data_IF_991647262680
#
_entry.id   IF_991647262680
#
_cell.length_a   1.000
_cell.length_b   1.000
_cell.length_c   1.000
_cell.angle_alpha   90.00
_cell.angle_beta   90.00
_cell.angle_gamma   90.00
#
_symmetry.space_group_name_H-M   'P 1'
#
loop_
_entity.id
_entity.type
_entity.pdbx_description
1 polymer ?
#
# COMPACT_ATOMS: atom_id res chain seq x y z
N UNK A 1 5.83 3.06 -22.03
CA UNK A 1 7.38 2.82 -22.05
C UNK A 1 7.34 4.10 -20.47
N UNK A 2 6.87 5.10 -20.82
CA UNK A 2 7.13 6.42 -19.50
C UNK A 2 7.17 5.86 -18.16
N UNK A 3 5.83 5.21 -17.76
CA UNK A 3 5.82 4.75 -16.40
C UNK A 3 7.00 3.70 -16.26
N UNK A 4 7.90 2.88 -17.09
CA UNK A 4 9.08 2.25 -16.48
C UNK A 4 10.09 3.04 -16.16
N UNK A 5 10.41 4.03 -17.29
CA UNK A 5 11.23 5.62 -16.64
C UNK A 5 10.86 5.21 -15.41
N UNK A 6 10.01 6.17 -15.05
CA UNK A 6 8.78 6.24 -13.56
C UNK A 6 9.58 5.52 -12.55
N UNK A 7 9.44 4.06 -12.65
CA UNK A 7 9.79 2.75 -12.18
C UNK A 7 10.66 2.93 -11.10
N UNK A 8 11.60 3.12 -12.39
CA UNK A 8 13.06 3.42 -12.33
C UNK A 8 14.20 4.53 -11.69
N UNK A 9 12.83 5.47 -11.97
CA UNK A 9 13.51 6.77 -11.53
C UNK A 9 12.95 6.84 -9.56
N UNK A 10 11.99 6.00 -9.67
CA UNK A 10 11.48 6.29 -8.34
C UNK A 10 12.41 5.40 -7.57
N UNK A 11 12.52 4.18 -7.89
CA UNK A 11 13.66 3.02 -7.20
C UNK A 11 15.11 4.15 -7.22
N UNK A 12 15.25 4.72 -7.58
CA UNK A 12 16.86 5.96 -7.50
C UNK A 12 16.23 6.91 -6.67
N UNK A 13 15.57 6.77 -6.09
CA UNK A 13 14.82 8.42 -5.13
C UNK A 13 15.11 9.47 -5.85
N UNK A 14 15.11 9.65 -7.35
CA UNK A 14 15.08 10.93 -8.09
C UNK A 14 13.54 11.50 -7.86
N UNK A 15 12.69 10.47 -8.46
CA UNK A 15 11.51 10.94 -8.23
C UNK A 15 10.48 10.42 -7.29
N UNK A 16 9.60 11.01 -6.78
CA UNK A 16 9.01 10.85 -5.45
C UNK A 16 7.39 10.58 -5.32
N UNK A 17 7.33 9.24 -4.71
CA UNK A 17 5.91 8.38 -5.08
C UNK A 17 5.48 8.50 -3.40
N UNK A 18 4.27 8.42 -3.00
CA UNK A 18 3.78 8.17 -1.68
C UNK A 18 2.44 7.25 -1.81
N UNK A 19 2.19 6.28 -0.95
CA UNK A 19 0.90 5.63 -0.39
C UNK A 19 0.37 6.06 0.20
N UNK A 20 -1.01 6.80 -0.36
CA UNK A 20 -2.23 7.62 0.69
C UNK A 20 -3.07 6.85 0.18
N UNK A 21 -3.94 6.13 0.89
CA UNK A 21 -5.07 5.35 1.31
C UNK A 21 -6.48 6.19 0.85
N UNK A 22 -7.03 6.04 -0.07
CA UNK A 22 -7.93 6.71 -0.35
C UNK A 22 -7.90 8.23 -1.32
N UNK A 23 -6.56 7.96 -1.92
CA UNK A 23 -5.68 9.36 -2.69
C UNK A 23 -7.18 8.97 -3.65
N UNK A 24 -7.21 8.38 -4.94
CA UNK A 24 -8.23 8.05 -5.58
C UNK A 24 -9.14 6.50 -5.48
N UNK A 25 -10.48 6.55 -5.99
CA UNK A 25 -11.26 5.51 -5.69
C UNK A 25 -10.53 4.06 -6.03
N UNK A 26 -9.64 4.06 -7.47
CA UNK A 26 -9.05 3.39 -8.17
C UNK A 26 -7.52 3.01 -7.59
N UNK A 27 -7.04 4.24 -7.57
CA UNK A 27 -5.17 4.42 -7.19
C UNK A 27 -4.84 5.00 -6.12
N UNK A 28 -4.01 4.65 -5.49
CA UNK A 28 -3.52 4.46 -4.02
C UNK A 28 -2.50 5.44 -4.13
N UNK A 29 -1.74 5.52 -5.41
CA UNK A 29 -0.58 5.65 -5.41
C UNK A 29 -0.71 7.15 -6.11
N UNK A 30 0.07 8.44 -4.68
CA UNK A 30 -0.12 9.88 -4.98
C UNK A 30 1.44 10.04 -5.62
N UNK A 31 1.46 10.14 -6.46
CA UNK A 31 2.81 10.88 -7.17
C UNK A 31 3.14 12.40 -7.41
N UNK A 32 3.52 12.84 -6.01
CA UNK A 32 3.71 14.29 -6.12
C UNK A 32 4.93 14.85 -6.12
N UNK A 33 6.08 14.04 -6.87
CA UNK A 33 6.66 15.04 -7.51
C UNK A 33 7.95 13.90 -8.33
N UNK A 34 7.27 14.06 -10.40
CA UNK A 34 7.83 13.43 -10.84
C UNK A 34 8.03 14.38 -12.44
N UNK A 35 8.79 15.50 -11.97
CA UNK A 35 9.53 16.27 -13.21
C UNK A 35 9.40 15.69 -14.60
N UNK A 36 10.94 14.30 -14.71
CA UNK A 36 11.64 13.66 -15.73
C UNK A 36 10.89 12.82 -16.17
N UNK A 37 9.51 12.04 -15.96
CA UNK A 37 9.78 10.87 -16.19
C UNK A 37 7.56 11.50 -17.28
N UNK A 38 6.71 12.29 -16.29
CA UNK A 38 5.69 12.57 -16.53
C UNK A 38 5.30 13.90 -17.27
N UNK A 39 6.40 14.82 -16.77
CA UNK A 39 6.17 16.20 -17.41
C UNK A 39 5.90 16.33 -18.68
N UNK A 40 4.65 17.06 -19.74
CA UNK A 40 4.73 17.33 -20.77
C UNK A 40 6.22 17.32 -21.54
N UNK A 41 7.24 18.19 -21.12
CA UNK A 41 8.55 18.32 -21.59
C UNK A 41 9.41 17.48 -21.61
N UNK A 42 9.42 16.23 -20.53
CA UNK A 42 10.13 14.76 -20.71
C UNK A 42 9.07 14.33 -21.69
N UNK A 43 7.91 13.96 -21.82
CA UNK A 43 6.93 13.41 -22.64
C UNK A 43 8.05 13.79 -24.10
N UNK A 44 7.83 14.85 -24.75
CA UNK A 44 8.27 15.15 -25.69
C UNK A 44 9.81 15.12 -25.62
N UNK A 45 10.58 14.98 -24.98
CA UNK A 45 11.75 14.84 -25.08
C UNK A 45 12.20 13.59 -25.12
N UNK A 46 11.67 12.28 -24.13
CA UNK A 46 11.33 10.76 -24.43
C UNK A 46 10.72 10.61 -25.92
N UNK A 47 9.72 11.09 -26.50
CA UNK A 47 9.19 10.80 -27.54
C UNK A 47 10.19 11.04 -28.67
N UNK A 48 10.70 11.79 -29.04
CA UNK A 48 12.33 12.28 -30.01
C UNK A 48 13.06 11.30 -29.62
N UNK A 49 13.24 11.24 -28.32
CA UNK A 49 14.89 10.34 -28.29
C UNK A 49 14.66 8.71 -28.57
N UNK A 50 13.15 8.14 -28.68
CA UNK A 50 12.98 6.84 -29.18
C UNK A 50 12.99 7.23 -30.45
N UNK A 51 12.21 8.52 -31.05
CA UNK A 51 12.34 8.28 -32.52
C UNK A 51 13.63 8.12 -32.96
N UNK A 52 14.12 9.20 -32.85
CA UNK A 52 15.71 8.95 -33.37
C UNK A 52 16.43 7.63 -32.78
N UNK A 53 16.47 7.54 -31.66
CA UNK A 53 17.13 5.73 -31.31
C UNK A 53 16.84 4.87 -32.32
N UNK A 54 15.37 4.88 -32.83
CA UNK A 54 14.87 3.71 -33.30
C UNK A 54 15.18 4.26 -35.02
N UNK A 55 15.00 4.61 -35.41
CA UNK A 55 15.52 5.32 -36.59
C UNK A 55 17.34 4.86 -37.03
N UNK A 56 17.84 4.94 -35.76
CA UNK A 56 19.46 4.78 -35.54
C UNK A 56 19.57 2.98 -35.93
N UNK A 57 19.09 2.54 -35.15
CA UNK A 57 19.34 1.15 -34.93
C UNK A 57 18.19 0.24 -35.59
N UNK A 58 17.14 0.43 -35.93
CA UNK A 58 16.45 -0.23 -36.85
C UNK A 58 16.64 0.17 -38.09
N UNK A 59 17.28 1.25 -38.63
CA UNK A 59 17.15 1.95 -40.04
C UNK A 59 15.77 2.13 -40.52
N UNK A 60 14.57 2.16 -39.76
CA UNK A 60 13.50 1.75 -40.42
C UNK A 60 12.80 3.66 -41.00
N UNK A 61 12.28 3.41 -42.22
CA UNK A 61 11.89 5.09 -42.72
C UNK A 61 11.54 6.39 -42.16
N UNK A 62 11.30 7.48 -42.12
CA UNK A 62 11.24 8.20 -41.71
C UNK A 62 9.74 8.25 -40.96
N UNK A 63 8.74 7.99 -41.86
CA UNK A 63 7.23 7.63 -41.64
C UNK A 63 7.33 6.92 -40.06
N UNK A 64 8.02 5.88 -40.14
CA UNK A 64 7.77 4.60 -38.79
C UNK A 64 8.37 5.16 -37.56
N UNK A 65 9.51 5.56 -37.81
CA UNK A 65 10.24 7.12 -36.48
C UNK A 65 9.20 7.73 -36.00
N UNK A 66 8.37 8.59 -36.71
CA UNK A 66 7.33 9.29 -36.23
C UNK A 66 6.84 9.05 -35.95
N UNK A 67 5.87 7.87 -36.45
CA UNK A 67 4.65 6.70 -35.44
C UNK A 67 5.47 6.59 -34.39
N UNK A 68 6.24 5.79 -34.05
CA UNK A 68 7.01 5.22 -32.90
C UNK A 68 7.13 7.02 -31.81
N UNK A 69 7.45 7.61 -32.46
CA UNK A 69 7.61 9.24 -31.41
C UNK A 69 6.18 9.36 -31.40
N UNK A 70 4.76 9.29 -31.79
CA UNK A 70 3.82 9.63 -32.23
C UNK A 70 2.98 9.03 -31.01
N UNK A 71 3.36 7.65 -31.01
CA UNK A 71 2.69 6.84 -29.81
C UNK A 71 2.98 6.59 -28.47
N UNK A 72 4.65 6.97 -28.44
CA UNK A 72 5.10 7.08 -26.98
C UNK A 72 4.41 8.34 -26.45
N UNK A 73 4.07 9.43 -27.05
CA UNK A 73 3.95 10.59 -26.71
C UNK A 73 2.16 10.58 -26.13
N UNK A 74 1.57 9.85 -27.24
CA UNK A 74 0.05 9.37 -26.62
C UNK A 74 -0.11 9.03 -25.41
N UNK A 75 1.01 8.25 -25.06
CA UNK A 75 0.90 8.22 -23.14
C UNK A 75 0.38 9.40 -22.80
N UNK A 76 1.15 10.24 -22.74
CA UNK A 76 0.90 11.59 -21.99
C UNK A 76 -0.09 12.07 -21.92
N UNK A 77 -0.40 11.93 -23.21
CA UNK A 77 -2.17 12.61 -23.18
C UNK A 77 -3.39 11.44 -23.16
N UNK A 78 -3.49 9.93 -22.31
CA UNK A 78 -4.04 9.62 -21.35
C UNK A 78 -3.52 9.76 -20.55
N UNK A 79 -2.47 10.00 -19.77
CA UNK A 79 -2.02 10.65 -18.13
C UNK A 79 -3.05 11.98 -17.56
N UNK A 80 -3.27 12.57 -19.00
CA UNK A 80 -3.46 14.26 -18.78
C UNK A 80 -5.00 13.58 -18.25
N UNK A 81 -6.01 12.75 -18.54
CA UNK A 81 -7.22 12.63 -18.80
C UNK A 81 -7.05 11.70 -17.25
N UNK A 82 -6.59 10.55 -16.83
CA UNK A 82 -6.74 9.75 -16.38
C UNK A 82 -5.95 9.96 -14.60
N UNK A 83 -4.94 11.08 -14.85
CA UNK A 83 -4.53 11.58 -13.69
C UNK A 83 -4.89 12.70 -12.93
N UNK A 84 -4.71 12.85 -11.60
CA UNK A 84 -5.19 13.77 -10.61
C UNK A 84 -4.36 14.77 -10.55
N UNK A 85 -4.67 16.30 -10.41
CA UNK A 85 -4.33 17.29 -10.62
C UNK A 85 -1.98 17.15 -10.00
N UNK A 86 -1.65 16.18 -10.62
CA UNK A 86 0.13 15.98 -10.25
C UNK A 86 0.82 16.13 -11.60
N UNK A 87 0.29 16.30 -13.25
CA UNK A 87 1.25 16.29 -13.85
C UNK A 87 1.67 17.72 -14.09
N UNK A 88 3.23 17.71 -15.06
CA UNK A 88 3.59 19.25 -15.19
C UNK A 88 3.73 19.55 -16.55
N UNK A 89 3.78 20.82 -16.80
CA UNK A 89 3.60 20.79 -18.00
C UNK A 89 5.01 21.33 -18.39
N UNK A 90 5.47 22.08 -18.55
CA UNK A 90 6.79 23.01 -19.37
C UNK A 90 7.74 23.38 -18.16
N UNK A 91 7.59 22.53 -16.94
CA UNK A 91 8.67 23.37 -16.06
C UNK A 91 9.51 21.85 -15.04
N UNK A 92 10.33 22.02 -14.67
CA UNK A 92 10.67 20.69 -13.78
C UNK A 92 11.01 21.27 -12.18
N UNK A 93 10.20 22.51 -12.54
CA UNK A 93 9.97 23.16 -10.67
C UNK A 93 8.51 22.43 -10.18
N UNK A 94 8.40 21.36 -9.25
CA UNK A 94 7.52 21.13 -8.56
C UNK A 94 6.32 22.13 -7.73
N UNK A 95 7.10 23.85 -7.44
CA UNK A 95 6.25 24.62 -7.26
C UNK A 95 5.26 25.05 -8.26
N UNK A 96 5.03 24.86 -9.35
CA UNK A 96 4.61 25.45 -10.96
C UNK A 96 3.27 24.41 -9.91
N UNK A 97 1.76 25.08 -11.19
CA UNK A 97 0.95 24.66 -11.13
C UNK A 97 0.91 23.21 -11.93
N UNK A 98 -0.18 22.30 -11.38
CA UNK A 98 -0.18 21.03 -11.92
C UNK A 98 -1.25 20.95 -12.65
N UNK A 99 -1.58 19.94 -13.47
CA UNK A 99 -2.29 19.52 -14.35
C UNK A 99 -3.44 18.54 -14.22
N UNK A 100 -4.48 17.78 -14.98
CA UNK A 100 -4.97 16.25 -14.62
C UNK A 100 -6.10 16.61 -14.47
N UNK A 101 -7.23 16.00 -15.43
CA UNK A 101 -8.68 15.79 -15.62
C UNK A 101 -9.00 14.78 -14.38
N UNK A 102 -8.39 14.02 -13.54
CA UNK A 102 -8.82 12.99 -12.66
C UNK A 102 -9.77 11.84 -13.00
N UNK A 103 -9.90 11.40 -13.77
CA UNK A 103 -10.75 10.19 -14.31
C UNK A 103 -10.51 8.75 -13.18
N UNK A 104 -9.54 8.63 -12.57
CA UNK A 104 -8.98 7.74 -11.86
C UNK A 104 -10.51 8.23 -10.43
N UNK A 105 -10.84 9.31 -9.90
CA UNK A 105 -11.68 9.54 -9.30
C UNK A 105 -13.18 8.96 -9.81
N UNK A 106 -13.72 8.72 -10.44
CA UNK A 106 -15.03 7.85 -11.18
C UNK A 106 -14.49 6.48 -11.64
N UNK A 107 -14.71 5.38 -10.51
CA UNK A 107 -14.56 3.87 -10.67
C UNK A 107 -15.11 3.58 -11.90
N UNK A 108 -16.53 4.01 -12.05
CA UNK A 108 -17.52 3.08 -13.25
C UNK A 108 -17.35 4.07 -14.69
N UNK A 109 -16.88 5.26 -14.61
CA UNK A 109 -16.34 6.02 -15.76
C UNK A 109 -15.06 4.70 -15.87
N UNK A 110 -14.05 5.07 -15.46
CA UNK A 110 -12.69 4.45 -15.97
C UNK A 110 -13.08 2.91 -16.24
N UNK A 111 -14.01 2.20 -15.58
CA UNK A 111 -13.86 0.43 -15.92
C UNK A 111 -14.87 0.89 -17.24
N UNK A 112 -15.59 1.50 -17.22
CA UNK A 112 -16.64 1.49 -18.87
C UNK A 112 -15.28 1.69 -20.05
N UNK A 113 -14.74 2.52 -19.61
CA UNK A 113 -13.87 3.00 -21.02
C UNK A 113 -12.62 2.14 -21.19
N UNK A 114 -12.21 1.28 -20.43
CA UNK A 114 -11.71 0.06 -19.93
C UNK A 114 -12.16 -1.36 -20.98
N UNK A 115 -13.72 -1.08 -20.33
CA UNK A 115 -14.29 -2.20 -20.91
C UNK A 115 -14.20 -1.96 -22.58
N UNK A 116 -14.99 -0.82 -23.16
CA UNK A 116 -14.78 0.06 -24.19
C UNK A 116 -13.78 -0.33 -25.05
N UNK A 117 -12.48 0.17 -24.67
CA UNK A 117 -11.31 0.14 -25.17
C UNK A 117 -11.07 -1.64 -25.71
N UNK A 118 -11.06 -2.03 -24.43
CA UNK A 118 -11.19 -3.90 -24.99
C UNK A 118 -11.96 -4.30 -25.74
N UNK A 119 -13.26 -3.76 -25.92
CA UNK A 119 -14.20 -4.19 -26.93
C UNK A 119 -13.47 -3.79 -28.23
N UNK A 120 -13.51 -2.83 -28.50
CA UNK A 120 -13.21 -1.89 -29.77
C UNK A 120 -11.78 -2.50 -30.58
N UNK A 121 -10.50 -2.64 -29.41
CA UNK A 121 -9.26 -3.39 -29.58
C UNK A 121 -9.39 -4.64 -30.44
N UNK A 122 -10.36 -5.86 -30.01
CA UNK A 122 -10.69 -6.97 -30.52
C UNK A 122 -11.62 -6.93 -31.87
N UNK A 123 -12.19 -5.85 -32.46
CA UNK A 123 -12.70 -5.82 -33.28
C UNK A 123 -11.90 -5.10 -34.55
N UNK A 124 -11.01 -4.20 -34.29
CA UNK A 124 -9.64 -4.07 -34.97
C UNK A 124 -8.36 -4.89 -35.36
N UNK A 125 -8.88 -6.55 -34.46
CA UNK A 125 -7.89 -7.50 -34.97
C UNK A 125 -8.37 -7.89 -36.05
N UNK A 126 -9.59 -8.06 -36.33
CA UNK A 126 -10.03 -8.58 -37.30
C UNK A 126 -9.86 -8.23 -38.53
N UNK A 127 -9.78 -7.17 -38.62
CA UNK A 127 -9.41 -6.52 -40.05
C UNK A 127 -8.77 -5.94 -40.53
N UNK A 128 -7.59 -4.71 -39.76
CA UNK A 128 -6.73 -4.16 -39.99
C UNK A 128 -5.04 -3.99 -39.39
N UNK A 129 -4.56 -4.78 -40.32
CA UNK A 129 -3.15 -4.35 -40.47
C UNK A 129 -2.65 -4.89 -41.63
N UNK A 130 -2.66 -4.71 -43.13
CA UNK A 130 -2.52 -4.74 -44.51
C UNK A 130 -1.93 -3.31 -44.53
N UNK A 131 -0.04 -3.03 -43.84
CA UNK A 131 0.00 -2.19 -44.98
C UNK A 131 1.02 -2.91 -45.85
N UNK A 132 0.48 -2.55 -46.91
CA UNK A 132 0.92 -3.49 -48.70
C UNK A 132 2.34 -2.62 -49.24
N UNK A 133 3.58 -3.77 -49.51
CA UNK A 133 4.03 -3.81 -50.35
C UNK A 133 3.84 -5.12 -50.92
N UNK A 134 3.42 -4.67 -52.33
CA UNK A 134 3.52 -5.84 -53.57
C UNK A 134 2.67 -7.33 -53.18
N UNK A 135 1.94 -7.49 -54.43
CA UNK A 135 1.35 -8.76 -54.77
C UNK A 135 0.54 -9.70 -54.38
N UNK A 136 -0.50 -9.85 -55.06
CA UNK A 136 -1.38 -11.31 -55.33
C UNK A 136 -1.38 -12.06 -53.89
N UNK A 137 -2.99 -12.69 -53.28
CA UNK A 137 -3.58 -13.40 -54.09
C UNK A 137 -4.63 -13.84 -52.54
N UNK A 138 -6.02 -13.97 -53.24
CA UNK A 138 -7.00 -14.68 -52.52
C UNK A 138 -7.44 -14.83 -51.18
N UNK A 139 -8.19 -13.91 -50.76
CA UNK A 139 -8.90 -14.62 -49.53
C UNK A 139 -9.78 -15.81 -49.92
N UNK A 140 -9.92 -16.73 -48.96
CA UNK A 140 -10.80 -17.77 -48.66
C UNK A 140 -11.81 -17.78 -47.63
N UNK A 141 -12.70 -18.26 -47.55
CA UNK A 141 -13.48 -18.49 -46.04
C UNK A 141 -13.00 -19.55 -45.27
N UNK A 142 -12.39 -19.75 -44.22
CA UNK A 142 -12.27 -20.59 -43.12
C UNK A 142 -13.73 -20.39 -41.57
N UNK A 143 -14.59 -21.09 -42.08
CA UNK A 143 -15.66 -21.65 -40.94
C UNK A 143 -15.74 -21.85 -40.12
N UNK A 144 -16.51 -21.05 -39.14
CA UNK A 144 -17.34 -22.18 -38.38
C UNK A 144 -16.79 -22.99 -36.88
N UNK A 145 -15.76 -23.02 -36.81
CA UNK A 145 -15.07 -23.67 -35.31
C UNK A 145 -14.78 -22.78 -33.91
N UNK A 146 -14.53 -21.34 -33.90
CA UNK A 146 -14.09 -20.85 -32.76
C UNK A 146 -14.83 -20.07 -31.78
N UNK A 147 -16.36 -20.10 -32.25
CA UNK A 147 -17.52 -19.80 -31.19
C UNK A 147 -17.49 -20.91 -30.33
N UNK A 148 -17.09 -22.10 -30.19
CA UNK A 148 -17.55 -22.62 -28.92
C UNK A 148 -16.11 -22.83 -27.96
N UNK A 149 -14.97 -22.47 -28.17
CA UNK A 149 -14.04 -22.65 -27.37
C UNK A 149 -13.87 -21.23 -26.52
N UNK A 150 -13.99 -20.29 -27.34
CA UNK A 150 -14.25 -18.83 -26.47
C UNK A 150 -15.33 -18.68 -24.98
N UNK A 151 -16.35 -19.21 -25.25
CA UNK A 151 -17.71 -19.05 -24.29
C UNK A 151 -17.05 -20.11 -23.38
N UNK A 152 -16.04 -21.19 -23.41
CA UNK A 152 -15.30 -22.46 -22.52
C UNK A 152 -14.40 -21.34 -22.00
N UNK A 153 -13.63 -20.96 -22.75
CA UNK A 153 -12.52 -19.73 -22.06
C UNK A 153 -12.56 -18.62 -21.70
N UNK A 154 -14.12 -17.91 -21.42
CA UNK A 154 -14.36 -16.42 -20.58
C UNK A 154 -15.26 -17.01 -19.24
N UNK A 155 -15.96 -18.45 -19.62
CA UNK A 155 -16.44 -18.61 -18.23
C UNK A 155 -15.46 -19.57 -17.49
N UNK A 156 -14.23 -19.86 -18.18
CA UNK A 156 -12.94 -20.25 -17.12
C UNK A 156 -12.09 -19.20 -16.83
N UNK A 157 -12.35 -18.13 -17.45
CA UNK A 157 -11.77 -16.72 -17.09
C UNK A 157 -12.30 -16.25 -15.85
N UNK A 158 -13.88 -15.90 -15.85
CA UNK A 158 -14.50 -15.74 -14.58
C UNK A 158 -14.71 -16.60 -13.84
N UNK A 159 -14.18 -17.98 -13.64
CA UNK A 159 -14.41 -18.80 -12.81
C UNK A 159 -12.74 -18.67 -12.12
N UNK A 160 -11.46 -18.33 -12.97
CA UNK A 160 -10.23 -18.23 -12.64
C UNK A 160 -10.26 -16.61 -12.14
N UNK A 161 -11.23 -15.67 -12.19
CA UNK A 161 -10.85 -14.64 -11.68
C UNK A 161 -12.10 -14.85 -10.10
N UNK A 162 -13.04 -15.44 -10.58
CA UNK A 162 -13.42 -15.44 -9.00
C UNK A 162 -12.73 -16.50 -7.73
N UNK A 163 -11.62 -17.32 -8.43
CA UNK A 163 -10.70 -18.36 -7.62
C UNK A 163 -9.99 -17.12 -7.02
N UNK A 164 -9.25 -16.28 -8.22
CA UNK A 164 -8.15 -15.09 -7.77
C UNK A 164 -8.87 -14.36 -7.44
N UNK A 165 -9.88 -14.19 -6.97
CA UNK A 165 -10.73 -12.94 -5.83
C UNK A 165 -10.70 -13.75 -4.49
N UNK A 166 -10.95 -15.08 -4.42
CA UNK A 166 -11.09 -15.82 -3.30
C UNK A 166 -9.75 -15.60 -2.57
N UNK A 167 -8.71 -15.79 -3.62
CA UNK A 167 -6.91 -16.44 -3.60
C UNK A 167 -6.37 -15.63 -3.21
N UNK A 168 -6.96 -13.96 -3.76
CA UNK A 168 -5.99 -12.61 -3.79
C UNK A 168 -6.15 -12.30 -2.26
N UNK A 169 -4.15 -11.82 -1.74
CA UNK A 169 -3.63 -12.20 -0.63
C UNK A 169 -4.46 -10.76 0.33
N UNK A 170 -5.80 -11.14 0.60
CA UNK A 170 -6.17 -10.04 2.20
C UNK A 170 -5.10 -9.33 3.02
N UNK A 171 -5.13 -8.22 3.12
CA UNK A 171 -4.52 -7.84 4.01
C UNK A 171 -4.17 -8.18 5.08
N UNK A 172 -3.16 -9.00 5.74
CA UNK A 172 -3.47 -10.31 6.94
C UNK A 172 -3.27 -8.41 7.60
N UNK A 173 -4.73 -8.67 8.45
CA UNK A 173 -4.15 -7.77 9.92
C UNK A 173 -3.13 -8.30 10.55
N UNK A 174 -2.67 -7.22 11.03
CA UNK A 174 -1.32 -7.63 11.73
C UNK A 174 -1.40 -7.54 13.58
N UNK A 175 -2.11 -8.49 13.57
CA UNK A 175 -2.46 -8.89 15.03
C UNK A 175 -0.97 -9.44 16.21
N UNK A 176 -0.83 -8.14 16.73
CA UNK A 176 0.27 -7.98 17.95
C UNK A 176 -0.26 -8.33 19.16
N UNK A 177 0.48 -9.42 19.65
CA UNK A 177 0.03 -9.99 21.54
C UNK A 177 1.42 -9.34 22.28
N UNK A 178 0.75 -8.68 22.65
CA UNK A 178 1.60 -8.09 23.98
C UNK A 178 1.53 -9.13 25.48
N UNK A 179 2.46 -9.43 26.22
CA UNK A 179 2.64 -10.15 27.78
C UNK A 179 2.95 -9.26 28.38
N UNK A 180 2.16 -9.07 29.69
CA UNK A 180 2.86 -8.51 31.18
C UNK A 180 2.83 -9.26 32.08
N UNK A 181 4.01 -10.07 32.81
CA UNK A 181 4.20 -10.98 33.73
C UNK A 181 4.00 -10.55 34.81
N UNK A 182 3.09 -10.72 36.01
CA UNK A 182 2.96 -10.32 37.16
C UNK A 182 2.83 -11.20 38.10
N UNK A 183 3.57 -12.72 37.79
CA UNK A 183 3.57 -13.68 38.68
C UNK A 183 4.12 -13.58 40.04
N UNK A 184 5.30 -13.39 39.86
CA UNK A 184 6.44 -12.73 41.41
C UNK A 184 5.05 -12.06 41.87
N UNK A 185 4.60 -10.76 42.01
CA UNK A 185 4.05 -9.70 43.17
C UNK A 185 2.61 -10.44 43.03
N UNK A 186 2.19 -11.28 41.80
CA UNK A 186 0.80 -11.61 42.13
C UNK A 186 0.74 -12.71 43.48
N UNK A 187 1.67 -13.67 43.80
CA UNK A 187 1.83 -14.76 44.35
C UNK A 187 2.05 -14.02 45.70
N UNK A 188 2.56 -12.97 46.40
CA UNK A 188 3.11 -12.35 47.32
C UNK A 188 1.65 -11.39 47.67
N UNK A 189 0.62 -11.51 46.76
CA UNK A 189 -0.50 -10.45 47.03
C UNK A 189 -0.47 -9.08 46.90
N UNK A 190 0.83 -8.53 46.53
CA UNK A 190 1.10 -7.32 46.51
C UNK A 190 0.10 -6.68 45.35
N UNK A 191 0.41 -7.67 44.22
CA UNK A 191 -0.37 -7.10 42.69
C UNK A 191 -1.48 -7.54 42.29
N UNK A 192 -2.77 -6.86 42.68
CA UNK A 192 -4.01 -7.81 42.21
C UNK A 192 -3.91 -7.60 40.60
N UNK A 193 -3.76 -8.52 40.02
CA UNK A 193 -4.17 -8.77 38.05
C UNK A 193 -5.42 -8.42 38.31
N UNK A 194 -6.86 -8.40 39.08
CA UNK A 194 -8.16 -8.37 38.66
C UNK A 194 -8.18 -6.61 38.64
N UNK A 195 -7.86 -6.05 38.98
CA UNK A 195 -8.28 -4.68 39.32
C UNK A 195 -7.15 -4.17 38.10
N UNK A 196 -6.13 -4.72 37.85
CA UNK A 196 -4.98 -3.92 36.73
C UNK A 196 -5.97 -4.30 35.54
N UNK A 197 -6.73 -5.30 35.25
CA UNK A 197 -7.49 -6.02 34.28
C UNK A 197 -9.17 -4.62 34.06
N UNK A 198 -9.28 -4.69 35.13
CA UNK A 198 -10.28 -3.50 35.02
C UNK A 198 -9.83 -2.05 34.67
N UNK A 199 -8.47 -1.43 35.14
CA UNK A 199 -7.67 -0.14 35.00
C UNK A 199 -7.55 -0.50 33.67
N UNK A 200 -6.59 -1.11 32.88
CA UNK A 200 -6.49 -1.20 31.63
C UNK A 200 -7.61 -1.25 30.75
N UNK A 201 -9.03 -2.07 30.92
CA UNK A 201 -10.43 -1.02 30.06
C UNK A 201 -10.56 0.01 30.38
N UNK A 202 -10.35 0.75 31.06
CA UNK A 202 -11.31 2.66 31.49
C UNK A 202 -9.96 3.23 31.23
N UNK A 203 -8.89 2.79 30.82
CA UNK A 203 -7.84 3.84 30.90
C UNK A 203 -6.85 3.34 29.21
N UNK A 204 -7.08 2.01 28.63
CA UNK A 204 -6.57 2.41 27.06
C UNK A 204 -7.40 3.00 26.22
N UNK A 205 -6.45 3.77 25.68
CA UNK A 205 -6.99 4.99 24.36
C UNK A 205 -7.25 4.28 23.24
N UNK A 206 -8.17 4.04 22.09
CA UNK A 206 -7.79 3.92 21.35
C UNK A 206 -8.46 5.20 20.36
N UNK A 207 -7.72 5.56 19.10
CA UNK A 207 -7.60 6.94 18.52
C UNK A 207 -8.07 7.67 19.29
N UNK A 208 -7.78 8.16 20.75
CA UNK A 208 -7.42 9.12 21.68
C UNK A 208 -8.49 9.26 22.50
N UNK A 209 -9.44 8.26 22.63
CA UNK A 209 -10.88 8.35 23.32
C UNK A 209 -10.52 7.07 24.30
N UNK A 210 -11.24 6.98 25.43
CA UNK A 210 -11.57 5.76 26.27
C UNK A 210 -12.04 5.07 25.95
N UNK A 211 -12.67 3.82 26.83
CA UNK A 211 -14.02 2.90 26.89
C UNK A 211 -14.40 2.57 25.46
N UNK A 212 -13.67 2.79 24.49
CA UNK A 212 -14.06 2.06 23.14
C UNK A 212 -13.00 1.38 22.94
N UNK A 213 -12.85 0.24 23.39
CA UNK A 213 -12.14 -1.00 22.89
C UNK A 213 -12.26 -2.11 21.59
N UNK A 214 -13.83 -2.35 21.70
CA UNK A 214 -14.54 -2.98 19.97
C UNK A 214 -13.75 -4.11 19.87
N UNK A 215 -13.07 -4.59 18.91
CA UNK A 215 -12.49 -5.85 17.75
C UNK A 215 -10.53 -4.93 17.80
N UNK A 216 -10.72 -4.09 18.47
CA UNK A 216 -9.18 -2.99 18.22
C UNK A 216 -8.29 -3.84 19.03
N UNK A 217 -8.82 -4.13 20.61
CA UNK A 217 -7.68 -4.51 21.81
C UNK A 217 -8.96 -5.55 22.30
N UNK A 218 -8.02 -6.47 22.31
CA UNK A 218 -8.50 -7.67 24.04
C UNK A 218 -7.53 -7.43 24.59
N UNK A 219 -7.98 -8.03 26.00
CA UNK A 219 -7.28 -8.10 27.22
C UNK A 219 -7.80 -9.79 27.83
N UNK A 220 -6.95 -10.29 27.52
CA UNK A 220 -7.09 -11.55 28.72
C UNK A 220 -6.03 -12.07 29.79
N UNK A 221 -6.74 -12.46 30.64
CA UNK A 221 -6.27 -12.63 31.86
C UNK A 221 -6.02 -14.15 32.20
N UNK A 222 -4.73 -14.60 32.54
CA UNK A 222 -4.18 -16.04 32.61
C UNK A 222 -4.63 -16.26 34.30
N UNK A 223 -5.69 -17.29 34.50
CA UNK A 223 -5.91 -16.72 35.97
C UNK A 223 -4.54 -17.63 36.87
N UNK A 224 -3.92 -18.81 36.13
CA UNK A 224 -3.05 -19.94 36.71
C UNK A 224 -1.64 -19.02 36.54
N UNK A 225 -1.21 -18.38 35.46
CA UNK A 225 -0.39 -17.69 35.37
C UNK A 225 0.38 -16.57 36.07
N UNK A 226 -1.02 -15.46 36.34
CA UNK A 226 -1.00 -14.15 37.09
C UNK A 226 -0.69 -13.18 35.58
N UNK A 227 -0.74 -13.70 33.95
CA UNK A 227 -0.31 -13.26 32.85
C UNK A 227 -1.30 -12.47 32.70
N UNK A 228 -1.36 -11.45 32.31
CA UNK A 228 -2.10 -10.52 31.15
C UNK A 228 -1.47 -10.61 29.60
N UNK A 229 -2.19 -11.24 28.78
CA UNK A 229 -2.23 -10.76 27.38
C UNK A 229 -3.45 -9.54 26.87
N UNK A 230 -2.54 -8.54 26.21
CA UNK A 230 -3.11 -7.36 25.11
C UNK A 230 -3.00 -7.79 23.90
N UNK A 231 -4.20 -8.41 23.41
CA UNK A 231 -3.85 -8.58 21.94
C UNK A 231 -4.53 -7.56 21.11
N UNK A 232 -4.00 -6.95 20.00
CA UNK A 232 -4.63 -6.11 19.43
C UNK A 232 -4.16 -5.62 17.55
N UNK A 233 -5.12 -5.40 17.26
CA UNK A 233 -5.31 -5.74 15.76
C UNK A 233 -5.08 -4.29 15.06
N UNK A 234 -4.36 -3.39 15.79
CA UNK A 234 -4.16 -2.15 14.96
C UNK A 234 -2.90 -1.53 15.33
N UNK A 235 -1.82 -1.32 14.40
CA UNK A 235 -1.09 -0.63 13.89
C UNK A 235 -0.21 0.11 15.02
N UNK A 236 -1.46 1.37 15.24
CA UNK A 236 -1.04 2.30 16.12
C UNK A 236 -0.63 2.09 17.77
N UNK A 237 -1.01 0.46 18.19
CA UNK A 237 -0.85 -0.20 19.55
C UNK A 237 0.81 0.04 19.46
N UNK A 238 1.05 0.29 20.65
CA UNK A 238 3.01 0.33 21.04
C UNK A 238 2.92 -0.40 22.34
N UNK A 239 4.16 -0.97 22.53
CA UNK A 239 4.61 -1.70 24.11
C UNK A 239 4.72 -0.84 25.29
N UNK A 240 4.93 0.14 24.78
CA UNK A 240 5.69 1.10 25.20
C UNK A 240 4.48 1.71 26.57
N UNK A 241 3.55 1.84 25.70
CA UNK A 241 2.22 2.59 25.75
C UNK A 241 1.64 1.06 27.08
N UNK A 242 1.42 0.57 27.06
CA UNK A 242 1.60 -0.75 28.33
C UNK A 242 2.73 -0.49 29.38
N UNK A 243 3.80 -0.40 29.12
CA UNK A 243 4.92 -0.24 30.35
C UNK A 243 4.03 1.37 31.21
N UNK A 244 3.74 2.44 30.30
CA UNK A 244 3.13 3.78 30.62
C UNK A 244 2.02 3.21 31.99
N UNK A 245 1.04 2.73 31.12
CA UNK A 245 -0.03 2.19 31.99
C UNK A 245 0.22 1.34 33.29
N UNK A 246 1.14 0.42 32.93
CA UNK A 246 1.60 -0.59 34.69
C UNK A 246 1.90 0.64 35.58
N UNK A 247 3.18 1.27 35.55
CA UNK A 247 3.29 2.24 35.78
C UNK A 247 2.71 3.00 36.46
N UNK A 248 2.22 4.13 35.77
CA UNK A 248 0.62 5.16 36.52
C UNK A 248 -0.68 3.93 37.76
N UNK A 249 -0.49 2.67 37.21
CA UNK A 249 -1.40 1.74 37.84
C UNK A 249 -0.63 1.87 39.27
N UNK A 250 0.75 1.06 39.67
CA UNK A 250 1.74 0.58 40.46
C UNK A 250 1.82 2.31 41.15
N UNK A 251 1.67 3.59 40.40
CA UNK A 251 1.78 4.71 41.71
C UNK A 251 0.52 4.87 41.71
N UNK A 252 -0.43 4.83 41.54
CA UNK A 252 -2.04 4.51 41.99
C UNK A 252 -2.40 3.88 43.32
N UNK A 253 -1.43 2.50 43.58
CA UNK A 253 -2.01 1.95 44.64
C UNK A 253 -0.19 2.02 45.03
N UNK A 254 0.15 3.03 45.05
CA UNK A 254 1.63 3.23 45.97
C UNK A 254 2.59 2.19 45.84
N UNK A 255 2.94 1.36 45.06
CA UNK A 255 3.59 -0.07 44.80
C UNK A 255 4.67 0.50 43.68
N UNK A 256 5.27 1.66 43.37
CA UNK A 256 6.17 2.02 42.68
C UNK A 256 7.62 1.61 43.25
N UNK A 257 8.20 2.02 44.46
CA UNK A 257 9.20 1.59 45.15
C UNK A 257 9.56 0.30 45.15
N UNK A 258 8.93 -0.54 45.67
CA UNK A 258 9.44 -1.88 45.23
C UNK A 258 9.41 -2.99 44.06
N UNK A 259 8.19 -2.03 42.92
CA UNK A 259 8.36 -2.72 42.02
C UNK A 259 8.83 -2.40 40.55
N UNK A 260 9.58 -2.45 39.42
CA UNK A 260 9.83 -2.27 38.24
C UNK A 260 9.49 -3.15 37.36
N UNK A 261 9.40 -2.38 36.47
CA UNK A 261 8.49 -3.02 34.72
C UNK A 261 9.35 -3.00 33.72
N UNK A 262 10.29 -4.27 33.78
CA UNK A 262 11.70 -4.72 32.58
C UNK A 262 11.05 -5.59 31.76
N UNK A 263 11.73 -4.71 30.08
CA UNK A 263 11.62 -5.62 29.19
C UNK A 263 12.12 -6.71 29.20
N UNK A 264 11.47 -7.93 28.85
CA UNK A 264 12.49 -9.55 28.59
C UNK A 264 12.26 -9.75 27.29
N UNK A 265 11.37 -10.01 26.26
CA UNK A 265 11.05 -10.13 25.09
C UNK A 265 10.90 -8.50 24.61
N UNK A 266 10.79 -8.75 23.16
CA UNK A 266 9.87 -7.68 22.15
C UNK A 266 8.72 -7.47 22.35
N UNK A 267 7.70 -8.34 22.96
CA UNK A 267 6.84 -8.54 23.13
C UNK A 267 6.13 -8.59 24.54
N UNK A 268 7.28 -8.92 25.57
CA UNK A 268 7.16 -9.39 27.09
C UNK A 268 7.61 -8.28 28.17
N UNK A 269 6.79 -8.27 29.35
CA UNK A 269 7.21 -7.38 30.22
C UNK A 269 7.09 -8.12 31.21
N UNK A 270 7.71 -7.77 32.44
CA UNK A 270 7.95 -8.67 33.70
C UNK A 270 8.00 -7.49 34.70
N UNK A 271 7.07 -7.38 35.64
CA UNK A 271 7.34 -6.95 36.82
C UNK A 271 8.06 -7.49 37.66
N UNK A 272 9.65 -7.02 38.04
CA UNK A 272 10.50 -7.19 38.78
C UNK A 272 10.61 -6.20 40.40
N UNK A 273 11.37 -7.14 41.30
CA UNK A 273 11.49 -6.24 42.68
C UNK A 273 12.27 -5.43 42.55
N UNK A 274 12.84 -4.19 43.39
CA UNK A 274 14.28 -3.51 42.89
C UNK A 274 15.10 -4.32 44.14
N UNK A 275 16.37 -5.05 43.20
CA UNK A 275 17.73 -5.10 44.54
C UNK A 275 17.89 -4.11 45.33
N UNK A 276 17.56 -4.01 46.66
CA UNK A 276 18.02 -3.04 47.30
C UNK A 276 19.01 -3.01 47.86
N UNK A 277 20.27 -3.59 47.23
CA UNK A 277 21.23 -3.69 47.50
C UNK A 277 22.35 -2.92 45.98
N UNK A 278 21.23 -1.86 45.56
CA UNK A 278 21.72 -1.02 44.43
C UNK A 278 21.52 0.07 43.93
N UNK A 279 20.80 0.44 45.33
CA UNK A 279 19.48 1.89 44.64
C UNK A 279 20.54 2.95 45.00
N UNK A 280 21.78 3.09 44.93
CA UNK A 280 22.55 4.37 44.70
C UNK A 280 23.27 4.90 43.30
N UNK A 281 22.80 3.74 42.24
CA UNK A 281 23.56 4.03 40.84
C UNK A 281 22.81 4.66 39.76
N UNK A 282 21.25 4.69 39.60
CA UNK A 282 20.40 4.67 38.34
C UNK A 282 19.66 5.81 38.57
N UNK A 283 20.25 7.26 39.17
CA UNK A 283 19.37 8.65 39.04
C UNK A 283 19.68 9.51 37.68
N UNK A 284 20.64 8.99 37.10
CA UNK A 284 21.14 9.76 36.19
C UNK A 284 20.93 9.27 34.37
N UNK A 285 19.56 9.70 34.11
CA UNK A 285 19.60 9.64 32.23
C UNK A 285 18.55 10.51 32.29
N UNK A 286 18.31 11.69 32.16
CA UNK A 286 16.88 12.21 31.37
C UNK A 286 16.83 11.68 30.28
#
# INVERSE_FOLDING_TARGET
FMDSVWAILVTLRIEKAKIEIGFTKTNYLNNYSMPYSHSLLAAITWSITLAIWYRWFYGGGNKAALLVGLVVFSHWIEDLIVHKKDLLLLTFDDTKKKYGYGLWDHFYTALFLELSFFISGKSTDCCSLRYDIGSSTECTPLRRCEYVAAYSAVHDFNVAADLLQKNAPKHKKVTRKFVIDASAPAQDKIFDAQAFEKFLRDNIKVNGRTGQLGDAVTINRDAADHKLTVTTNTQQFAKRYLKYLTKKFMKKNSIRDWLRVVAVDRTTYQIRYFNISNQEEDDDEE
#
